data_IF_905493589116
#
_entry.id   IF_905493589116
#
_cell.length_a   1.000
_cell.length_b   1.000
_cell.length_c   1.000
_cell.angle_alpha   90.00
_cell.angle_beta   90.00
_cell.angle_gamma   90.00
#
_symmetry.space_group_name_H-M   'P 1'
#
loop_
_entity.id
_entity.type
_entity.pdbx_description
1 polymer ?
#
# COMPACT_ATOMS: atom_id res chain seq x y z
N UNK A 1 20.64 38.25 11.45
CA UNK A 1 20.00 38.28 10.38
C UNK A 1 19.86 36.52 10.12
N UNK A 2 18.70 35.97 10.70
CA UNK A 2 18.40 34.39 10.89
C UNK A 2 17.43 34.30 10.74
N UNK A 3 16.71 34.37 9.72
CA UNK A 3 15.06 34.64 9.89
C UNK A 3 14.05 34.58 8.42
N UNK A 4 14.92 34.00 7.38
CA UNK A 4 14.23 33.69 6.23
C UNK A 4 14.76 32.53 5.71
N UNK A 5 14.45 31.39 6.12
CA UNK A 5 14.99 29.88 5.65
C UNK A 5 13.64 28.82 5.41
N UNK A 6 13.34 29.01 7.07
CA UNK A 6 12.87 28.02 7.51
C UNK A 6 10.86 28.24 6.80
N UNK A 7 10.97 29.98 6.17
CA UNK A 7 9.72 29.96 5.91
C UNK A 7 9.20 29.58 4.77
N UNK A 8 11.25 29.21 3.51
CA UNK A 8 10.51 28.63 2.37
C UNK A 8 10.68 27.16 2.62
N UNK A 9 11.07 26.53 3.61
CA UNK A 9 11.39 24.95 3.70
C UNK A 9 9.33 24.77 3.43
N UNK A 10 8.59 25.09 4.57
CA UNK A 10 7.22 25.32 4.30
C UNK A 10 6.48 25.24 2.87
N UNK A 11 7.22 26.29 1.95
CA UNK A 11 6.17 26.66 0.95
C UNK A 11 7.02 25.70 -0.09
N UNK A 12 8.42 25.30 0.05
CA UNK A 12 9.02 24.16 -1.14
C UNK A 12 8.17 22.71 -0.28
N UNK A 13 7.99 22.53 0.53
CA UNK A 13 7.61 20.89 1.14
C UNK A 13 6.00 20.88 0.28
N UNK A 14 5.08 22.11 0.49
CA UNK A 14 3.64 22.01 0.14
C UNK A 14 3.41 21.78 -1.12
N UNK A 15 4.18 21.76 -2.64
CA UNK A 15 3.35 21.58 -4.24
C UNK A 15 4.01 20.85 -5.13
N UNK A 16 5.53 20.70 -4.29
CA UNK A 16 6.60 20.45 -5.63
C UNK A 16 6.39 18.63 -5.60
N UNK A 17 6.14 18.14 -4.79
CA UNK A 17 5.99 16.84 -4.91
C UNK A 17 4.34 16.16 -5.41
N UNK A 18 3.85 16.76 -6.23
CA UNK A 18 2.39 15.98 -6.86
C UNK A 18 3.15 14.38 -7.38
N UNK A 19 1.81 13.78 -6.27
CA UNK A 19 2.83 12.18 -6.29
C UNK A 19 1.66 12.15 -7.31
N UNK A 20 2.09 11.55 -8.42
CA UNK A 20 0.86 11.36 -10.05
C UNK A 20 0.85 9.75 -9.63
N UNK A 21 -0.54 9.24 -9.48
CA UNK A 21 -0.53 8.06 -9.82
C UNK A 21 -0.43 7.37 -11.33
N UNK A 22 0.50 6.48 -11.52
CA UNK A 22 0.69 5.30 -12.49
C UNK A 22 -0.63 4.81 -12.75
N UNK A 23 -1.19 5.44 -13.83
CA UNK A 23 -2.77 4.72 -14.11
C UNK A 23 -2.14 3.60 -15.33
N UNK A 24 -2.67 2.22 -15.05
CA UNK A 24 -2.32 2.09 -17.12
C UNK A 24 -3.71 0.62 -17.03
N UNK A 25 -3.64 -0.10 -18.30
CA UNK A 25 -4.92 -0.91 -18.80
C UNK A 25 -4.30 -1.71 -18.87
N UNK A 26 -4.74 -3.45 -18.99
CA UNK A 26 -4.78 -4.55 -19.05
C UNK A 26 -5.24 -4.99 -20.18
N UNK A 27 -4.58 -5.85 -20.87
CA UNK A 27 -5.38 -6.14 -22.26
C UNK A 27 -6.94 -7.20 -21.94
N UNK A 28 -6.64 -7.58 -20.93
CA UNK A 28 -8.37 -8.44 -20.07
C UNK A 28 -9.00 -7.00 -20.13
N UNK A 29 -8.69 -6.05 -20.30
CA UNK A 29 -9.85 -4.59 -19.57
C UNK A 29 -9.96 -4.45 -18.18
N UNK A 30 -8.99 -4.61 -17.44
CA UNK A 30 -8.77 -4.18 -16.22
C UNK A 30 -7.91 -3.03 -16.08
N UNK A 31 -8.49 -1.82 -15.46
CA UNK A 31 -8.31 -0.60 -14.89
C UNK A 31 -7.24 -0.99 -13.57
N UNK A 32 -6.05 -0.28 -13.88
CA UNK A 32 -5.06 -0.49 -12.53
C UNK A 32 -4.30 0.86 -12.19
N UNK A 33 -3.66 1.04 -10.94
CA UNK A 33 -2.73 2.15 -10.98
C UNK A 33 -1.70 1.46 -9.42
N UNK A 34 -0.83 2.71 -10.00
CA UNK A 34 0.78 2.40 -9.16
C UNK A 34 0.58 3.70 -8.52
N UNK A 35 1.01 3.66 -6.69
CA UNK A 35 0.69 4.98 -5.99
C UNK A 35 2.23 4.95 -5.51
N UNK A 36 2.78 5.91 -5.73
CA UNK A 36 4.02 6.31 -4.89
C UNK A 36 3.55 6.98 -3.39
N UNK A 37 3.75 6.19 -2.31
CA UNK A 37 3.64 6.28 -1.01
C UNK A 37 5.13 6.75 0.03
N UNK A 38 4.70 6.95 1.35
CA UNK A 38 5.90 7.34 1.97
C UNK A 38 6.15 6.23 3.16
N UNK A 39 7.66 6.19 3.00
CA UNK A 39 8.20 5.35 3.69
C UNK A 39 7.38 4.68 4.95
N UNK A 40 6.78 5.67 5.93
CA UNK A 40 6.23 5.39 6.98
C UNK A 40 4.95 4.00 6.53
N UNK A 41 4.26 4.81 5.65
CA UNK A 41 2.83 4.10 5.24
C UNK A 41 3.06 2.64 4.42
N UNK A 42 3.74 3.12 3.85
CA UNK A 42 4.69 1.40 2.65
C UNK A 42 5.25 0.36 4.21
N UNK A 43 5.87 1.30 5.05
CA UNK A 43 6.21 -0.03 6.58
C UNK A 43 5.09 -0.48 6.69
N UNK A 44 4.33 -0.14 7.42
CA UNK A 44 3.08 -0.17 8.04
C UNK A 44 2.22 -0.84 7.56
N UNK A 45 2.01 -0.79 6.13
CA UNK A 45 1.44 -1.91 4.98
C UNK A 45 1.79 -3.06 4.68
N UNK A 46 3.10 -3.26 4.89
CA UNK A 46 3.75 -4.11 4.26
C UNK A 46 3.84 -5.04 5.85
N UNK A 47 3.82 -5.08 6.95
CA UNK A 47 3.44 -5.92 7.84
C UNK A 47 2.11 -5.88 7.78
N UNK A 48 0.91 -5.19 7.61
CA UNK A 48 -0.23 -5.58 7.21
C UNK A 48 -0.37 -6.67 5.93
N UNK A 49 0.35 -6.09 4.93
CA UNK A 49 0.17 -7.47 4.16
C UNK A 49 0.93 -9.00 4.64
N UNK A 50 1.78 -9.04 5.38
CA UNK A 50 2.18 -9.79 6.00
C UNK A 50 1.84 -11.08 6.92
N UNK A 51 0.71 -10.11 7.76
CA UNK A 51 -0.59 -10.41 8.74
C UNK A 51 -1.39 -11.05 7.92
N UNK A 52 -2.11 -10.62 7.01
CA UNK A 52 -3.35 -10.95 6.13
C UNK A 52 -3.11 -11.87 5.24
N UNK A 53 -1.63 -12.03 4.61
CA UNK A 53 -1.52 -13.71 3.57
C UNK A 53 -1.63 -14.63 4.90
N UNK A 54 -0.64 -14.74 6.05
CA UNK A 54 -1.09 -15.63 7.06
C UNK A 54 -2.44 -15.90 7.73
N UNK A 55 -2.95 -14.76 8.07
CA UNK A 55 -4.28 -14.81 8.72
C UNK A 55 -5.59 -15.04 8.50
N UNK A 56 -5.40 -14.73 7.42
CA UNK A 56 -7.09 -14.98 6.13
C UNK A 56 -6.43 -15.64 4.98
N UNK A 57 -7.86 -16.91 5.06
CA UNK A 57 -8.41 -17.83 3.90
C UNK A 57 -8.56 -17.18 2.68
N UNK A 58 -7.61 -17.78 1.61
CA UNK A 58 -7.35 -17.07 0.49
C UNK A 58 -8.91 -17.83 -0.43
N UNK A 59 -9.08 -17.40 -1.62
CA UNK A 59 -9.58 -17.89 -2.17
C UNK A 59 -9.08 -19.08 -3.11
N UNK A 60 -9.71 -20.28 -3.10
CA UNK A 60 -9.28 -21.26 -3.73
C UNK A 60 -7.57 -22.13 -3.30
N UNK A 61 -7.83 -21.44 -1.75
CA UNK A 61 -6.00 -22.12 -1.33
C UNK A 61 -5.29 -21.18 -1.47
N UNK A 62 -5.42 -20.16 -2.94
CA UNK A 62 -4.05 -19.87 -2.81
C UNK A 62 -3.43 -18.72 -2.38
N UNK A 63 -2.16 -18.75 -2.42
CA UNK A 63 -1.18 -17.65 -2.23
C UNK A 63 -1.01 -16.36 -2.53
N UNK A 64 -1.13 -15.82 -2.23
CA UNK A 64 -1.65 -13.90 -3.18
C UNK A 64 0.19 -13.39 -3.66
N UNK A 65 0.74 -13.69 -2.66
CA UNK A 65 2.44 -13.31 -2.57
C UNK A 65 2.95 -14.06 -3.85
N UNK A 66 2.57 -15.25 -3.50
CA UNK A 66 3.20 -16.35 -4.98
C UNK A 66 2.40 -15.75 -6.43
N UNK A 67 1.23 -15.11 -6.40
CA UNK A 67 0.45 -14.97 -7.39
C UNK A 67 1.21 -13.72 -8.24
N UNK A 68 1.56 -12.84 -6.98
CA UNK A 68 1.67 -11.36 -7.49
C UNK A 68 3.36 -11.41 -7.76
N UNK A 69 4.10 -12.55 -7.52
CA UNK A 69 5.85 -12.92 -8.32
C UNK A 69 5.58 -12.66 -9.50
N UNK A 70 6.41 -12.39 -10.44
CA UNK A 70 6.80 -12.08 -11.56
C UNK A 70 7.24 -13.44 -12.10
N UNK A 71 7.13 -14.09 -13.10
CA UNK A 71 7.19 -15.39 -13.64
C UNK A 71 7.75 -15.09 -14.60
N UNK A 72 9.02 -15.56 -14.38
CA UNK A 72 10.01 -15.73 -15.74
C UNK A 72 10.69 -16.63 -16.05
N UNK A 73 10.83 -17.13 -17.52
CA UNK A 73 11.17 -18.39 -17.88
C UNK A 73 12.95 -18.83 -17.04
N UNK A 74 13.74 -17.64 -17.30
CA UNK A 74 15.07 -17.77 -16.92
C UNK A 74 15.12 -17.44 -14.92
N UNK A 75 15.68 -18.11 -14.57
CA UNK A 75 16.42 -17.57 -13.06
C UNK A 75 16.80 -15.96 -13.00
N UNK A 76 15.36 -15.15 -11.89
CA UNK A 76 16.40 -13.44 -11.74
C UNK A 76 17.05 -13.70 -10.47
N UNK A 77 18.02 -12.69 -10.32
CA UNK A 77 19.24 -12.88 -9.33
C UNK A 77 18.49 -11.73 -8.64
N UNK A 78 17.08 -11.77 -8.08
CA UNK A 78 17.02 -10.63 -7.27
C UNK A 78 15.52 -11.54 -6.47
N UNK A 79 15.06 -10.88 -5.08
CA UNK A 79 13.72 -10.72 -4.31
C UNK A 79 12.79 -10.38 -5.39
N UNK A 80 11.55 -11.45 -5.73
CA UNK A 80 10.84 -11.17 -7.12
C UNK A 80 9.94 -10.02 -6.48
N UNK A 81 9.95 -9.54 -5.12
CA UNK A 81 8.68 -8.56 -5.43
C UNK A 81 8.52 -7.68 -4.04
N UNK A 82 9.73 -6.84 -4.24
CA UNK A 82 9.89 -5.90 -3.07
C UNK A 82 9.67 -4.46 -3.71
N UNK A 83 9.10 -3.53 -2.59
CA UNK A 83 9.04 -2.15 -2.66
C UNK A 83 7.40 -2.04 -3.77
N UNK A 84 6.74 -3.08 -3.87
CA UNK A 84 5.00 -2.77 -4.47
C UNK A 84 4.27 -3.70 -2.91
N UNK A 85 3.03 -2.85 -2.65
CA UNK A 85 2.03 -3.39 -1.56
C UNK A 85 1.06 -4.01 -2.68
N UNK A 86 0.61 -4.92 -2.53
CA UNK A 86 -0.99 -5.23 -2.89
C UNK A 86 -1.99 -4.87 -2.28
N UNK A 87 -2.73 -3.92 -3.41
CA UNK A 87 -3.31 -2.97 -2.66
C UNK A 87 -4.94 -3.86 -2.73
N UNK A 88 -5.48 -4.53 -3.61
CA UNK A 88 -6.38 -5.66 -2.88
C UNK A 88 -6.23 -6.33 -2.22
N UNK A 89 -5.55 -6.73 -1.57
CA UNK A 89 -5.23 -7.43 -0.43
C UNK A 89 -4.90 -6.91 0.80
N UNK A 90 -4.51 -5.70 0.88
CA UNK A 90 -4.94 -4.71 2.35
C UNK A 90 -6.04 -3.97 2.16
N UNK A 91 -6.76 -3.88 0.91
CA UNK A 91 -8.29 -3.53 1.15
C UNK A 91 -9.14 -4.27 1.77
N UNK A 92 -8.95 -5.71 1.57
CA UNK A 92 -9.50 -6.46 2.47
C UNK A 92 -9.37 -6.31 4.38
N UNK A 93 -8.69 -6.20 4.64
CA UNK A 93 -8.42 -5.42 6.00
C UNK A 93 -9.90 -4.60 6.22
N UNK A 94 -10.41 -3.78 5.35
CA UNK A 94 -11.62 -3.01 5.43
C UNK A 94 -12.67 -4.06 5.91
N UNK A 95 -12.82 -5.15 4.80
CA UNK A 95 -13.83 -5.74 4.75
C UNK A 95 -14.00 -6.89 6.10
N UNK A 96 -12.85 -6.78 6.98
CA UNK A 96 -13.04 -8.05 8.21
C UNK A 96 -14.06 -7.70 9.07
N UNK A 97 -14.08 -8.28 9.95
CA UNK A 97 -14.91 -8.42 10.74
C UNK A 97 -14.35 -7.44 12.80
N UNK A 98 -15.09 -6.56 12.85
CA UNK A 98 -14.22 -5.79 14.24
C UNK A 98 -13.37 -6.03 15.02
N UNK A 99 -13.44 -7.61 15.69
CA UNK A 99 -12.77 -8.30 16.25
C UNK A 99 -11.25 -8.64 15.89
N UNK A 100 -11.60 -9.23 14.67
CA UNK A 100 -10.20 -9.76 13.59
C UNK A 100 -9.75 -8.20 13.40
N UNK A 101 -10.05 -7.10 13.20
CA UNK A 101 -9.23 -5.99 12.50
C UNK A 101 -8.35 -5.37 13.80
N UNK A 102 -9.09 -5.64 15.06
CA UNK A 102 -8.59 -5.04 16.56
C UNK A 102 -7.25 -6.39 16.55
N UNK A 103 -7.48 -7.66 16.37
CA UNK A 103 -6.09 -8.70 16.02
C UNK A 103 -5.09 -8.48 15.59
N UNK A 104 -5.58 -7.98 14.29
CA UNK A 104 -4.66 -7.64 12.84
C UNK A 104 -3.84 -6.77 13.44
N UNK A 105 -4.24 -5.71 14.01
CA UNK A 105 -3.92 -3.36 13.74
C UNK A 105 -3.17 -4.69 15.72
N UNK A 106 -3.25 -5.26 16.77
CA UNK A 106 -2.28 -5.46 17.39
C UNK A 106 -1.23 -6.34 17.06
N UNK A 107 -1.65 -7.11 16.14
CA UNK A 107 -0.26 -8.09 15.38
C UNK A 107 0.78 -7.31 14.99
N UNK A 108 0.45 -5.95 14.45
CA UNK A 108 1.46 -5.26 13.90
C UNK A 108 2.00 -4.01 14.56
N UNK A 109 1.21 -3.69 15.75
CA UNK A 109 1.42 -2.73 16.55
C UNK A 109 1.36 -1.67 16.03
N UNK A 110 0.06 -1.49 15.89
CA UNK A 110 -0.95 0.06 15.09
C UNK A 110 -1.79 0.33 15.46
N UNK A 111 -2.68 1.07 15.37
CA UNK A 111 -4.12 1.22 15.58
C UNK A 111 -4.88 1.09 14.72
N UNK A 112 -6.22 0.16 14.27
CA UNK A 112 -7.21 0.14 13.48
C UNK A 112 -7.16 1.56 12.94
N UNK A 113 -8.08 2.59 13.48
CA UNK A 113 -7.63 4.28 13.12
C UNK A 113 -6.62 4.15 12.30
N UNK A 114 -5.41 4.71 12.84
CA UNK A 114 -4.47 4.73 11.67
C UNK A 114 -4.04 3.83 10.79
N UNK A 115 -4.67 2.56 10.40
CA UNK A 115 -4.73 1.61 9.29
C UNK A 115 -5.75 2.41 8.11
N UNK A 116 -6.83 2.43 8.57
CA UNK A 116 -7.89 3.49 8.20
C UNK A 116 -8.23 4.64 7.44
N UNK A 117 -7.19 5.33 8.13
CA UNK A 117 -6.75 6.57 8.08
C UNK A 117 -5.70 6.47 6.32
N UNK A 118 -4.91 5.70 6.36
CA UNK A 118 -3.81 5.28 5.48
C UNK A 118 -4.70 5.11 4.65
N UNK A 119 -5.59 4.16 4.12
CA UNK A 119 -6.60 3.60 3.33
C UNK A 119 -7.16 4.55 2.79
N UNK A 120 -7.51 5.32 3.73
CA UNK A 120 -8.60 6.37 2.54
C UNK A 120 -8.00 7.45 2.53
N UNK A 121 -6.40 7.84 3.02
CA UNK A 121 -5.67 8.65 1.86
C UNK A 121 -5.30 8.31 1.04
N UNK A 122 -5.15 7.31 0.86
CA UNK A 122 -4.79 6.52 -0.57
C UNK A 122 -6.07 6.64 -1.55
N UNK A 123 -7.19 6.47 -1.32
CA UNK A 123 -8.86 6.52 -2.11
C UNK A 123 -8.72 7.81 -2.64
N UNK A 124 -8.67 9.11 -1.62
CA UNK A 124 -8.45 10.18 -2.35
C UNK A 124 -7.36 10.38 -2.75
N UNK A 125 -6.48 10.26 -2.74
CA UNK A 125 -5.46 10.30 -3.42
C UNK A 125 -5.82 9.61 -5.32
N UNK A 126 -6.71 9.01 -5.60
CA UNK A 126 -6.54 8.06 -6.31
C UNK A 126 -8.06 8.33 -7.23
N UNK A 127 -8.65 8.65 -6.43
CA UNK A 127 -10.29 9.22 -6.73
C UNK A 127 -10.39 10.26 -7.43
N UNK A 128 -9.57 10.19 -9.12
CA UNK A 128 -9.62 11.22 -10.18
C UNK A 128 -10.66 11.04 -11.23
N UNK A 129 -11.02 9.94 -11.00
CA UNK A 129 -12.29 9.57 -11.95
C UNK A 129 -13.67 8.99 -11.53
#
# INVERSE_FOLDING_TARGET
MESNIDQWEGVMSGSLLSRQPLVSTTLDGALGYMLPIQEKIYRRLLMLQNVLVNNIPHIAGLNPKSYRTYKSSEKLLGPPSRGIIDGELVWMFLSLPLLTRQEVAKKIGTKVDDIIEDLTDIERLTAHF
#
